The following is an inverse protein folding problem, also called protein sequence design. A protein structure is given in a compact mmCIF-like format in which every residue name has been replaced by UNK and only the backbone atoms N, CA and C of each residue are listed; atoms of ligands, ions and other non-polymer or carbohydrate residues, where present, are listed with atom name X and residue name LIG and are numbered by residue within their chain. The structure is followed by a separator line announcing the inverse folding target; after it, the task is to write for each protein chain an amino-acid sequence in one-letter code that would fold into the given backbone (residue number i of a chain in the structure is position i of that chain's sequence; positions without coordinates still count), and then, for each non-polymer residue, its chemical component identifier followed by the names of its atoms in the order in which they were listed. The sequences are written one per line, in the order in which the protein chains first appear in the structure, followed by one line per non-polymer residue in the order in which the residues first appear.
data_IF_608792557538
#
_entry.id   IF_608792557538
#
_cell.length_a   1.000
_cell.length_b   1.000
_cell.length_c   1.000
_cell.angle_alpha   90.00
_cell.angle_beta   90.00
_cell.angle_gamma   90.00
#
_symmetry.space_group_name_H-M   'P 1'
#
loop_
_entity.id
_entity.type
_entity.pdbx_description
1 polymer ?
#
# COMPACT_ATOMS: atom_id res chain seq x y z
N UNK A 1 -35.82 -67.44 43.63
CA UNK A 1 -37.26 -67.59 42.77
C UNK A 1 -37.78 -66.72 42.74
N UNK A 2 -37.51 -65.20 41.98
CA UNK A 2 -38.21 -63.88 42.06
C UNK A 2 -37.89 -63.42 40.37
N UNK A 3 -39.36 -63.53 39.41
CA UNK A 3 -38.76 -62.97 38.36
C UNK A 3 -38.70 -61.70 38.57
N UNK A 4 -38.22 -61.01 37.64
CA UNK A 4 -38.26 -59.41 37.13
C UNK A 4 -38.86 -59.10 36.14
N UNK A 5 -39.53 -58.54 35.74
CA UNK A 5 -40.14 -58.26 34.56
C UNK A 5 -39.90 -56.99 34.00
N UNK A 6 -39.34 -56.96 32.99
CA UNK A 6 -38.51 -55.90 32.23
C UNK A 6 -39.52 -54.76 31.37
N UNK A 7 -39.69 -54.02 32.16
CA UNK A 7 -40.82 -53.16 31.51
C UNK A 7 -39.83 -52.05 30.05
N UNK A 8 -40.78 -52.48 28.88
CA UNK A 8 -39.84 -51.47 27.87
C UNK A 8 -40.63 -50.05 27.38
N UNK A 9 -39.60 -49.18 27.76
CA UNK A 9 -40.72 -47.72 27.21
C UNK A 9 -40.25 -47.48 25.90
N UNK A 10 -41.10 -47.73 24.93
CA UNK A 10 -41.10 -46.85 23.75
C UNK A 10 -40.73 -45.62 24.40
N UNK A 11 -40.01 -44.92 23.44
CA UNK A 11 -39.68 -43.18 23.26
C UNK A 11 -40.02 -42.89 21.96
N UNK A 12 -41.09 -42.13 21.88
CA UNK A 12 -41.75 -41.81 20.44
C UNK A 12 -40.91 -40.43 20.87
N UNK A 13 -39.89 -40.50 19.34
CA UNK A 13 -39.27 -39.45 18.57
C UNK A 13 -39.98 -38.77 17.92
N UNK A 14 -40.55 -37.77 17.65
CA UNK A 14 -41.33 -36.80 17.31
C UNK A 14 -39.94 -36.07 16.15
N UNK A 15 -40.32 -36.84 14.98
CA UNK A 15 -39.17 -36.13 14.03
C UNK A 15 -39.85 -34.72 13.48
N UNK A 16 -38.76 -33.89 14.23
CA UNK A 16 -38.75 -32.40 13.20
C UNK A 16 -38.24 -32.15 11.87
N UNK A 17 -39.30 -32.39 10.89
CA UNK A 17 -38.73 -31.98 9.37
C UNK A 17 -38.33 -30.18 9.43
N UNK A 18 -37.16 -29.82 9.98
CA UNK A 18 -36.86 -28.59 9.29
C UNK A 18 -34.86 -28.80 9.21
N UNK A 19 -34.03 -29.99 9.11
CA UNK A 19 -33.35 -29.62 8.72
C UNK A 19 -32.36 -30.54 7.17
N UNK A 20 -32.77 -29.78 6.33
CA UNK A 20 -32.56 -29.65 4.94
C UNK A 20 -32.29 -28.45 4.13
N UNK A 21 -31.26 -28.11 3.95
CA UNK A 21 -30.62 -27.06 3.71
C UNK A 21 -29.89 -25.99 3.50
N UNK A 22 -29.06 -26.63 4.36
CA UNK A 22 -27.26 -25.85 4.21
C UNK A 22 -26.27 -27.16 4.01
N UNK A 23 -26.23 -27.22 2.92
CA UNK A 23 -25.30 -27.64 2.06
C UNK A 23 -24.20 -26.59 1.95
N UNK A 24 -23.53 -26.03 2.64
CA UNK A 24 -22.14 -25.10 2.96
C UNK A 24 -21.62 -25.76 1.42
N UNK A 25 -21.58 -25.49 0.37
CA UNK A 25 -20.85 -25.04 -0.89
C UNK A 25 -19.50 -24.84 -0.48
N UNK A 26 -18.85 -26.12 -0.25
CA UNK A 26 -17.48 -26.38 0.06
C UNK A 26 -16.26 -24.87 -0.85
N UNK A 27 -16.93 -23.69 -0.41
CA UNK A 27 -15.58 -22.76 -1.42
C UNK A 27 -14.68 -23.51 -1.58
N UNK A 28 -14.46 -23.69 -2.79
CA UNK A 28 -13.08 -23.63 -3.61
C UNK A 28 -12.13 -23.50 -3.16
N UNK A 29 -10.71 -23.99 -2.43
CA UNK A 29 -9.68 -23.14 -2.15
C UNK A 29 -9.00 -22.22 -3.02
N UNK A 30 -9.08 -21.05 -2.59
CA UNK A 30 -8.29 -20.11 -3.60
C UNK A 30 -7.05 -20.23 -3.70
N UNK A 31 -6.72 -20.11 -4.89
CA UNK A 31 -5.34 -20.64 -5.52
C UNK A 31 -4.40 -19.27 -5.68
N UNK A 32 -3.51 -18.95 -4.81
CA UNK A 32 -2.70 -17.61 -5.09
C UNK A 32 -1.36 -18.29 -5.52
N UNK A 33 -1.27 -16.65 -6.38
CA UNK A 33 0.48 -17.00 -6.46
C UNK A 33 0.89 -15.77 -6.39
N UNK A 34 2.30 -15.74 -5.84
CA UNK A 34 3.17 -14.68 -5.22
C UNK A 34 4.17 -13.88 -5.35
N UNK A 35 4.07 -13.33 -6.85
CA UNK A 35 4.96 -13.39 -7.60
C UNK A 35 6.08 -12.00 -6.29
N UNK A 36 7.44 -12.40 -6.69
CA UNK A 36 8.30 -11.58 -5.52
C UNK A 36 9.28 -10.97 -6.77
N UNK A 37 9.48 -9.58 -7.11
CA UNK A 37 10.58 -9.35 -7.71
C UNK A 37 12.21 -8.67 -6.30
N UNK A 38 13.14 -8.75 -7.07
CA UNK A 38 14.37 -8.44 -6.53
C UNK A 38 14.54 -7.07 -5.27
N UNK A 39 14.90 -6.86 -4.54
CA UNK A 39 15.13 -5.59 -3.96
C UNK A 39 13.22 -5.20 -3.01
N UNK A 40 12.40 -6.34 -2.99
CA UNK A 40 11.44 -6.41 -2.28
C UNK A 40 11.31 -5.77 -0.31
N UNK A 41 10.36 -5.08 -0.49
CA UNK A 41 10.77 -4.67 1.00
C UNK A 41 9.91 -6.00 1.56
N UNK A 42 10.95 -5.97 2.66
CA UNK A 42 10.35 -7.64 3.56
C UNK A 42 9.41 -7.38 4.35
N UNK A 43 8.79 -6.50 4.74
CA UNK A 43 7.57 -6.25 5.42
C UNK A 43 6.11 -5.87 4.42
N UNK A 44 6.26 -5.42 3.16
CA UNK A 44 5.42 -5.37 2.27
C UNK A 44 5.06 -7.04 1.99
N UNK A 45 5.91 -7.73 1.73
CA UNK A 45 5.95 -9.35 1.70
C UNK A 45 4.97 -10.08 2.46
N UNK A 46 5.63 -9.62 3.62
CA UNK A 46 4.98 -10.21 4.59
C UNK A 46 3.46 -9.95 4.76
N UNK A 47 2.99 -8.58 4.77
CA UNK A 47 1.85 -7.95 4.65
C UNK A 47 1.24 -8.38 3.48
N UNK A 48 1.45 -9.38 2.51
CA UNK A 48 0.95 -9.68 1.42
C UNK A 48 0.51 -11.43 1.55
N UNK A 49 1.41 -12.02 2.59
CA UNK A 49 1.45 -13.40 2.57
C UNK A 49 1.08 -13.36 4.12
N UNK A 50 1.40 -13.23 4.86
CA UNK A 50 0.71 -13.75 6.40
C UNK A 50 -0.77 -13.72 6.97
N UNK A 51 -1.60 -12.58 5.86
CA UNK A 51 -3.29 -12.26 6.17
C UNK A 51 -3.49 -13.78 5.92
N UNK A 52 -3.17 -14.28 4.84
CA UNK A 52 -3.32 -15.96 3.73
C UNK A 52 -3.27 -17.07 4.68
N UNK A 53 -2.00 -16.68 5.74
CA UNK A 53 -1.81 -18.09 6.64
C UNK A 53 -2.67 -17.77 7.77
N UNK A 54 -2.87 -16.68 8.01
CA UNK A 54 -4.12 -15.88 9.31
C UNK A 54 -5.49 -16.56 8.90
N UNK A 55 -5.50 -16.24 7.68
CA UNK A 55 -7.43 -16.28 7.64
C UNK A 55 -7.15 -18.04 7.04
N UNK A 56 -6.29 -19.33 6.79
CA UNK A 56 -6.32 -20.36 6.80
C UNK A 56 -6.17 -20.89 8.68
N UNK A 57 -5.66 -20.36 9.18
CA UNK A 57 -5.65 -20.60 10.53
C UNK A 57 -6.79 -19.98 11.42
N UNK A 58 -7.42 -18.99 11.32
CA UNK A 58 -8.57 -18.46 11.60
C UNK A 58 -9.95 -19.19 10.84
N UNK A 59 -10.15 -19.66 9.72
CA UNK A 59 -11.06 -20.50 9.30
C UNK A 59 -11.08 -22.03 10.27
N UNK A 60 -9.96 -22.65 10.01
CA UNK A 60 -9.86 -23.77 10.67
C UNK A 60 -9.70 -24.73 8.95
N UNK A 61 -9.72 -24.44 8.53
CA UNK A 61 -9.42 -24.88 7.03
C UNK A 61 -8.46 -24.20 6.28
N UNK A 62 -7.99 -25.10 5.22
CA UNK A 62 -7.70 -24.00 4.07
C UNK A 62 -8.06 -23.31 2.88
N UNK A 63 -8.28 -22.24 3.15
CA UNK A 63 -9.20 -20.98 2.08
C UNK A 63 -8.44 -20.43 1.09
N UNK A 64 -6.81 -20.68 1.46
CA UNK A 64 -6.22 -20.12 0.27
C UNK A 64 -5.15 -20.92 0.36
N UNK A 65 -4.57 -21.87 -0.55
CA UNK A 65 -3.04 -22.37 -1.06
C UNK A 65 -2.37 -21.23 -2.33
N UNK A 66 -0.99 -21.32 -1.54
CA UNK A 66 -0.62 -19.91 -2.80
C UNK A 66 0.98 -20.37 -2.70
N UNK A 67 1.81 -20.27 -3.65
CA UNK A 67 3.29 -20.56 -4.18
C UNK A 67 3.81 -19.70 -4.13
N UNK A 68 4.94 -19.17 -3.58
CA UNK A 68 5.59 -17.90 -4.59
C UNK A 68 5.93 -18.47 -6.01
N UNK A 69 6.31 -17.08 -6.91
CA UNK A 69 7.09 -16.99 -8.28
C UNK A 69 8.09 -16.12 -8.55
N UNK A 70 9.11 -15.82 -9.23
CA UNK A 70 10.15 -15.22 -9.76
C UNK A 70 9.96 -14.84 -11.02
N UNK A 71 10.35 -13.23 -11.20
CA UNK A 71 10.55 -12.84 -12.65
C UNK A 71 11.44 -14.09 -13.53
N UNK A 72 12.52 -14.58 -13.20
CA UNK A 72 14.08 -15.36 -13.53
C UNK A 72 13.81 -16.70 -13.16
N UNK A 73 14.20 -17.75 -12.95
CA UNK A 73 14.63 -18.99 -12.43
C UNK A 73 15.71 -19.05 -11.30
N UNK A 74 16.07 -17.45 -10.67
CA UNK A 74 16.70 -18.04 -9.58
C UNK A 74 16.20 -16.95 -8.14
N UNK A 75 16.36 -17.71 -6.88
CA UNK A 75 16.52 -16.92 -5.94
C UNK A 75 16.13 -15.29 -5.56
N UNK A 76 15.50 -14.75 -4.91
CA UNK A 76 15.20 -13.13 -4.94
C UNK A 76 15.66 -13.27 -3.35
N UNK A 77 16.34 -12.27 -3.57
CA UNK A 77 16.92 -11.15 -2.46
C UNK A 77 16.32 -9.98 -2.15
N UNK A 78 15.78 -10.15 -0.71
CA UNK A 78 14.72 -8.66 -0.22
C UNK A 78 16.11 -7.56 0.36
N UNK A 79 15.02 -6.80 0.42
CA UNK A 79 15.95 -5.67 0.97
C UNK A 79 16.82 -5.87 2.39
N UNK A 80 15.63 -6.68 2.94
CA UNK A 80 16.57 -7.76 4.99
C UNK A 80 17.88 -8.28 4.21
N UNK A 81 17.84 -8.63 3.17
CA UNK A 81 19.16 -9.82 3.25
C UNK A 81 18.04 -11.47 2.70
N UNK A 82 17.03 -11.55 3.21
CA UNK A 82 16.19 -12.53 3.18
C UNK A 82 16.25 -13.22 1.92
N UNK A 83 16.46 -14.20 1.41
CA UNK A 83 16.32 -15.29 0.20
C UNK A 83 14.57 -15.93 -0.03
N UNK A 84 14.03 -15.40 -1.16
CA UNK A 84 13.02 -16.03 -0.98
C UNK A 84 13.00 -17.72 -2.51
N UNK A 85 13.22 -18.54 -2.15
CA UNK A 85 12.68 -19.56 -3.36
C UNK A 85 11.58 -19.38 -3.98
N UNK A 86 11.92 -19.63 -5.54
CA UNK A 86 10.63 -19.38 -5.99
C UNK A 86 10.61 -20.19 -7.31
N UNK A 87 9.83 -20.96 -7.98
CA UNK A 87 10.04 -21.21 -9.51
C UNK A 87 9.31 -19.52 -10.30
N UNK A 88 9.91 -19.89 -11.88
CA UNK A 88 10.33 -18.46 -12.54
C UNK A 88 8.05 -18.56 -12.92
N UNK A 89 7.62 -17.09 -13.21
CA UNK A 89 6.15 -16.93 -13.17
C UNK A 89 5.68 -17.52 -14.43
N UNK A 90 6.33 -17.70 -15.34
CA UNK A 90 6.40 -18.55 -16.88
C UNK A 90 5.90 -19.91 -16.38
N UNK A 91 5.91 -20.93 -15.38
CA UNK A 91 5.71 -21.92 -15.10
C UNK A 91 4.18 -22.16 -14.59
N UNK A 92 3.54 -20.94 -14.31
CA UNK A 92 2.30 -21.25 -13.70
C UNK A 92 1.18 -21.30 -14.57
N UNK A 93 0.55 -22.15 -14.55
CA UNK A 93 -0.50 -21.97 -15.34
C UNK A 93 -1.96 -20.96 -15.08
N UNK A 94 -2.24 -21.04 -14.08
CA UNK A 94 -3.81 -20.33 -13.70
C UNK A 94 -3.21 -19.95 -12.05
N UNK A 95 -4.37 -19.22 -11.71
CA UNK A 95 -4.75 -19.05 -10.72
C UNK A 95 -5.76 -17.40 -10.47
N UNK A 96 -6.20 -17.79 -9.10
CA UNK A 96 -7.52 -17.18 -8.61
C UNK A 96 -6.86 -15.70 -8.80
N UNK A 97 -5.87 -15.80 -7.76
CA UNK A 97 -5.38 -14.60 -7.41
C UNK A 97 -3.56 -14.32 -7.73
N UNK A 98 -3.13 -13.10 -8.17
CA UNK A 98 -2.04 -12.97 -8.49
C UNK A 98 -1.32 -11.84 -7.82
N UNK A 99 -0.93 -12.03 -6.89
CA UNK A 99 -0.21 -10.62 -5.98
C UNK A 99 1.32 -10.37 -6.38
N UNK A 100 1.24 -9.45 -7.14
CA UNK A 100 2.73 -8.71 -7.34
C UNK A 100 3.25 -7.72 -6.36
N UNK A 101 4.40 -8.19 -5.36
CA UNK A 101 5.15 -7.60 -4.48
C UNK A 101 6.47 -7.31 -5.41
N UNK A 102 6.82 -5.72 -5.56
CA UNK A 102 7.94 -5.11 -5.89
C UNK A 102 8.60 -3.87 -4.74
N UNK A 103 9.56 -3.60 -5.12
CA UNK A 103 9.83 -2.64 -4.39
C UNK A 103 11.03 -1.72 -5.02
N UNK A 104 12.10 -1.58 -5.03
CA UNK A 104 13.43 -1.14 -6.02
C UNK A 104 13.69 -1.41 -6.95
N UNK A 105 14.29 -1.41 -8.10
CA UNK A 105 15.19 -1.37 -9.41
C UNK A 105 14.12 -1.94 -10.34
N UNK A 106 13.09 -1.78 -10.64
CA UNK A 106 11.72 -2.27 -11.37
C UNK A 106 12.47 -2.98 -13.09
N UNK A 107 13.07 -1.49 -13.44
CA UNK A 107 13.35 -1.09 -15.32
C UNK A 107 14.08 -2.56 -15.40
N UNK A 108 15.17 -3.28 -14.53
CA UNK A 108 16.56 -4.28 -15.14
C UNK A 108 14.85 -5.45 -15.08
N UNK A 109 13.88 -5.31 -13.86
CA UNK A 109 13.72 -7.17 -13.77
C UNK A 109 11.97 -6.98 -14.83
N UNK A 110 11.94 -6.14 -15.36
CA UNK A 110 10.81 -5.45 -16.05
C UNK A 110 10.90 -6.30 -17.92
N UNK A 111 11.18 -8.06 -17.92
CA UNK A 111 11.40 -8.70 -18.89
C UNK A 111 10.24 -8.62 -19.60
N UNK A 112 10.20 -8.75 -21.51
CA UNK A 112 9.27 -9.23 -22.03
C UNK A 112 8.38 -10.49 -21.86
N UNK A 113 9.50 -11.59 -20.95
CA UNK A 113 8.95 -12.47 -20.70
C UNK A 113 8.05 -12.51 -19.40
N UNK A 114 8.28 -11.69 -18.36
CA UNK A 114 7.39 -11.51 -17.54
C UNK A 114 6.21 -10.90 -17.90
N UNK A 115 6.39 -10.07 -18.45
CA UNK A 115 5.56 -9.11 -19.05
C UNK A 115 4.30 -10.06 -19.69
N UNK A 116 4.87 -10.71 -20.81
CA UNK A 116 3.78 -12.15 -21.42
C UNK A 116 3.26 -12.68 -20.56
N UNK A 117 3.99 -13.20 -19.70
CA UNK A 117 3.58 -14.23 -17.94
C UNK A 117 2.61 -13.37 -17.77
N UNK A 118 2.50 -12.16 -17.06
CA UNK A 118 1.21 -11.83 -16.12
C UNK A 118 0.19 -11.24 -17.12
N UNK A 119 0.29 -11.12 -18.84
CA UNK A 119 -1.12 -10.78 -19.57
C UNK A 119 -1.84 -12.24 -19.75
N UNK A 120 -0.54 -13.05 -19.51
CA UNK A 120 -1.35 -14.44 -20.08
C UNK A 120 -1.85 -15.32 -18.62
N UNK A 121 -1.82 -14.74 -17.68
CA UNK A 121 -2.14 -15.23 -16.22
C UNK A 121 -3.57 -13.85 -16.23
N UNK A 122 -3.33 -12.55 -16.61
CA UNK A 122 -4.47 -11.45 -16.54
C UNK A 122 -5.46 -11.92 -17.07
N UNK A 123 -6.31 -13.04 -16.53
CA UNK A 123 -7.76 -13.34 -17.48
C UNK A 123 -8.93 -12.50 -16.68
N UNK A 124 -10.17 -12.33 -17.06
CA UNK A 124 -11.50 -11.66 -16.36
C UNK A 124 -11.27 -12.21 -15.12
N UNK A 125 -11.20 -13.48 -14.54
CA UNK A 125 -11.58 -14.03 -13.48
C UNK A 125 -10.35 -14.24 -12.44
N UNK A 126 -9.13 -14.17 -12.64
CA UNK A 126 -7.82 -13.38 -11.71
C UNK A 126 -7.61 -11.95 -11.52
N UNK A 127 -8.17 -12.01 -10.24
CA UNK A 127 -7.80 -11.06 -9.11
C UNK A 127 -6.52 -10.82 -9.51
N UNK A 128 -5.81 -9.64 -10.01
CA UNK A 128 -4.59 -9.21 -9.74
C UNK A 128 -4.45 -7.57 -8.55
N UNK A 129 -3.40 -8.35 -7.69
CA UNK A 129 -3.16 -7.80 -6.36
C UNK A 129 -1.61 -7.14 -5.86
N UNK A 130 -1.43 -5.98 -6.37
CA UNK A 130 -0.60 -5.41 -6.73
C UNK A 130 0.40 -4.03 -5.64
N UNK A 131 1.43 -4.51 -5.22
CA UNK A 131 2.02 -3.60 -3.59
C UNK A 131 3.53 -2.78 -3.97
N UNK A 132 3.06 -1.77 -3.19
CA UNK A 132 4.56 -0.79 -3.07
C UNK A 132 5.05 -0.96 -5.14
N UNK A 133 5.94 -1.13 -5.04
CA UNK A 133 6.46 -0.95 -6.73
C UNK A 133 5.78 -1.98 -7.76
N UNK A 134 4.56 -2.97 -7.09
CA UNK A 134 3.48 -3.59 -7.96
C UNK A 134 3.01 -3.17 -8.74
N UNK A 135 2.44 -1.86 -8.54
CA UNK A 135 1.60 -1.11 -9.69
C UNK A 135 2.04 -0.79 -11.10
N UNK A 136 3.51 -0.46 -10.94
CA UNK A 136 4.41 -0.36 -11.79
C UNK A 136 4.74 -1.41 -12.47
N UNK A 137 5.15 -2.75 -12.33
CA UNK A 137 5.43 -3.89 -13.12
C UNK A 137 3.95 -4.23 -13.73
N UNK A 138 2.60 -3.97 -13.51
CA UNK A 138 1.67 -4.36 -13.54
C UNK A 138 0.91 -3.14 -15.08
N UNK A 139 1.37 -1.90 -14.69
CA UNK A 139 1.23 -0.62 -15.42
C UNK A 139 1.87 -0.83 -16.87
N UNK A 140 3.41 -1.22 -16.90
CA UNK A 140 4.68 -1.64 -17.65
C UNK A 140 3.87 -2.85 -18.23
N UNK A 141 2.64 -3.66 -18.12
CA UNK A 141 2.26 -4.69 -18.72
C UNK A 141 0.90 -4.44 -19.66
N UNK A 142 0.58 -3.02 -19.48
CA UNK A 142 -0.78 -2.17 -20.05
C UNK A 142 -1.81 -3.03 -19.31
N UNK A 143 -1.64 -3.58 -18.04
CA UNK A 143 -2.97 -4.30 -17.04
C UNK A 143 -3.47 -3.08 -16.38
N UNK A 144 -3.24 -1.84 -16.32
CA UNK A 144 -4.24 -1.13 -15.16
C UNK A 144 -4.42 -0.04 -16.13
N UNK A 145 -4.38 0.01 -17.90
CA UNK A 145 -4.87 0.81 -18.76
C UNK A 145 -6.26 1.11 -18.32
N UNK A 146 -7.13 2.44 -17.70
CA UNK A 146 -8.45 2.26 -18.01
C UNK A 146 -8.58 2.18 -16.79
N UNK A 147 -8.07 1.96 -15.69
CA UNK A 147 -8.31 1.69 -14.49
C UNK A 147 -7.58 2.39 -13.30
N UNK A 148 -8.68 2.72 -11.98
CA UNK A 148 -7.84 3.65 -11.11
C UNK A 148 -7.07 2.76 -9.99
N UNK A 149 -5.69 3.20 -10.14
CA UNK A 149 -4.87 2.55 -8.91
C UNK A 149 -3.92 3.98 -8.40
N UNK A 150 -2.99 3.21 -7.19
CA UNK A 150 -1.94 4.19 -6.59
C UNK A 150 -0.68 3.14 -6.25
N UNK A 151 0.23 3.47 -6.30
CA UNK A 151 1.77 3.26 -5.51
C UNK A 151 2.30 4.12 -4.53
N UNK A 152 3.38 3.65 -4.27
CA UNK A 152 4.01 4.17 -2.97
C UNK A 152 3.89 5.93 -3.43
N UNK A 153 3.80 6.44 -2.45
CA UNK A 153 3.76 7.87 -2.48
C UNK A 153 4.82 8.89 -3.18
N UNK A 154 6.01 7.80 -2.76
CA UNK A 154 7.37 8.64 -3.36
C UNK A 154 7.33 8.41 -4.59
N UNK A 155 6.84 7.72 -5.53
CA UNK A 155 6.59 7.73 -7.03
C UNK A 155 5.63 7.74 -7.92
N UNK A 156 4.15 8.61 -6.87
CA UNK A 156 3.34 8.94 -7.45
C UNK A 156 3.19 9.64 -8.48
N UNK A 157 3.74 10.89 -8.76
CA UNK A 157 4.08 11.98 -9.85
C UNK A 157 4.66 11.10 -10.55
N UNK A 158 6.08 10.73 -10.68
CA UNK A 158 6.42 9.98 -11.69
C UNK A 158 5.26 8.49 -12.61
N UNK A 159 5.00 7.87 -11.93
CA UNK A 159 3.73 7.17 -12.08
C UNK A 159 2.54 7.43 -12.86
N UNK A 160 2.41 8.47 -12.46
CA UNK A 160 1.05 9.18 -13.39
C UNK A 160 1.99 10.10 -14.47
N UNK A 161 2.84 10.67 -14.40
CA UNK A 161 3.69 11.04 -15.64
C UNK A 161 4.08 9.89 -16.84
N UNK A 162 4.15 8.67 -16.40
CA UNK A 162 4.81 7.79 -17.53
C UNK A 162 3.45 6.72 -18.38
N UNK A 163 2.42 6.77 -16.86
CA UNK A 163 1.46 6.11 -17.43
C UNK A 163 -0.03 7.13 -17.56
N UNK A 164 0.11 7.70 -18.57
CA UNK A 164 -1.19 8.51 -18.86
C UNK A 164 -2.73 8.25 -18.37
N UNK A 165 -2.64 6.90 -19.25
CA UNK A 165 -4.08 5.41 -18.98
C UNK A 165 -4.51 5.00 -17.93
N UNK A 166 -3.39 5.43 -16.74
CA UNK A 166 -3.76 4.74 -15.42
C UNK A 166 -4.33 6.08 -14.53
N UNK A 167 -5.66 6.05 -14.01
CA UNK A 167 -5.84 7.33 -13.26
C UNK A 167 -5.29 6.96 -11.84
N UNK A 168 -4.41 7.65 -11.53
CA UNK A 168 -3.46 7.64 -10.53
C UNK A 168 -4.16 8.30 -9.38
N UNK A 169 -4.38 7.71 -8.14
CA UNK A 169 -5.19 8.36 -6.96
C UNK A 169 -3.89 8.07 -6.02
N UNK A 170 -3.80 9.49 -5.16
CA UNK A 170 -3.43 9.43 -3.67
C UNK A 170 -4.02 8.98 -2.32
N UNK A 171 -4.46 7.17 -2.50
CA UNK A 171 -4.77 6.98 -1.72
C UNK A 171 -4.13 5.50 -1.09
N UNK A 172 -4.62 4.98 0.33
CA UNK A 172 -3.71 3.88 0.80
C UNK A 172 -3.43 2.93 -0.21
N UNK A 173 -4.64 2.14 -0.60
CA UNK A 173 -5.31 1.25 -1.94
C UNK A 173 -6.19 1.49 -2.46
N UNK A 174 -6.39 1.14 -3.60
CA UNK A 174 -7.26 1.04 -4.92
C UNK A 174 -7.76 -0.30 -4.97
N UNK A 175 -8.97 -0.12 -4.97
CA UNK A 175 -10.10 -1.79 -5.79
C UNK A 175 -10.96 -1.59 -6.63
N UNK A 176 -10.02 -1.55 -7.88
CA UNK A 176 -10.69 -1.56 -9.34
C UNK A 176 -10.99 -2.16 -10.16
N UNK A 177 -12.31 -3.04 -9.48
CA UNK A 177 -12.34 -4.35 -10.55
C UNK A 177 -12.11 -5.31 -10.03
N UNK A 178 -10.99 -6.17 -10.96
CA UNK A 178 -10.23 -7.13 -10.48
C UNK A 178 -8.88 -6.41 -10.34
N UNK A 179 -8.03 -5.30 -10.39
CA UNK A 179 -7.13 -4.82 -10.16
C UNK A 179 -7.59 -3.90 -8.89
N UNK A 180 -6.58 -4.65 -8.14
CA UNK A 180 -6.17 -4.03 -6.70
C UNK A 180 -4.57 -3.36 -6.45
N UNK A 181 -4.75 -2.06 -6.05
CA UNK A 181 -3.34 -1.41 -5.62
C UNK A 181 -3.44 -0.67 -4.47
N UNK A 182 -2.05 -0.92 -4.15
CA UNK A 182 -1.48 -0.34 -2.43
C UNK A 182 -0.30 0.15 -2.47
N UNK A 183 -0.06 1.05 -2.10
CA UNK A 183 1.12 2.20 -1.68
C UNK A 183 2.05 1.72 -0.65
N UNK A 184 2.73 0.39 -0.79
CA UNK A 184 3.69 0.02 0.77
C UNK A 184 2.94 -0.98 2.01
N UNK A 185 3.79 -0.99 2.59
CA UNK A 185 3.61 -2.26 3.46
C UNK A 185 2.46 -2.46 4.33
N UNK A 186 1.68 -1.30 5.31
CA UNK A 186 1.04 -1.24 6.27
C UNK A 186 -0.68 -1.42 5.44
N UNK A 187 -0.64 -0.31 4.08
CA UNK A 187 -1.30 -0.24 2.90
C UNK A 187 -1.73 -1.48 2.11
N UNK A 188 -0.69 -2.29 2.13
CA UNK A 188 -1.05 -3.86 1.80
C UNK A 188 -1.73 -4.35 2.52
N UNK A 189 -1.28 -4.44 3.67
CA UNK A 189 -1.99 -5.27 5.22
C UNK A 189 -3.94 -5.11 5.25
N UNK A 190 -4.11 -3.74 4.83
CA UNK A 190 -5.79 -3.13 5.00
C UNK A 190 -5.98 -3.56 3.69
N UNK A 191 -5.45 -3.59 2.40
CA UNK A 191 -5.95 -4.17 1.01
C UNK A 191 -6.15 -5.98 1.10
N UNK A 192 -5.40 -6.19 1.77
CA UNK A 192 -5.35 -8.04 2.06
C UNK A 192 -6.79 -8.27 3.26
N UNK A 193 -7.26 -7.52 4.23
CA UNK A 193 -7.60 -7.82 4.85
C UNK A 193 -9.13 -7.29 4.41
N UNK A 194 -9.39 -6.30 3.16
CA UNK A 194 -10.65 -5.86 2.48
C UNK A 194 -10.51 -7.28 1.57
N UNK A 195 -9.54 -8.08 1.14
CA UNK A 195 -9.79 -9.05 0.13
C UNK A 195 -10.33 -10.28 0.59
N UNK A 196 -9.90 -10.43 2.13
CA UNK A 196 -10.32 -11.61 2.62
C UNK A 196 -11.58 -10.99 3.32
N UNK A 197 -12.18 -9.97 3.19
CA UNK A 197 -13.85 -9.46 3.90
C UNK A 197 -14.33 -10.26 2.78
N UNK A 198 -14.10 -9.67 1.07
CA UNK A 198 -14.90 -9.52 -0.10
C UNK A 198 -15.11 -11.10 -0.36
N UNK A 199 -14.11 -11.92 0.17
CA UNK A 199 -14.05 -13.12 -0.61
C UNK A 199 -15.28 -14.37 0.35
N UNK A 200 -14.42 -13.88 1.91
CA UNK A 200 -14.86 -14.73 3.08
C UNK A 200 -15.90 -14.16 3.84
N UNK A 201 -16.17 -12.56 4.05
CA UNK A 201 -16.89 -12.26 4.76
C UNK A 201 -16.24 -11.39 5.90
N UNK A 202 -17.44 -10.28 6.57
CA UNK A 202 -16.63 -9.62 7.51
C UNK A 202 -15.99 -10.48 8.60
N UNK A 203 -16.76 -11.42 9.09
CA UNK A 203 -16.01 -12.45 10.57
C UNK A 203 -14.80 -13.11 10.34
N UNK A 204 -14.21 -13.59 9.28
CA UNK A 204 -13.15 -13.83 8.67
C UNK A 204 -12.28 -13.07 9.04
N UNK A 205 -12.40 -11.94 8.33
CA UNK A 205 -11.31 -11.03 8.11
C UNK A 205 -11.16 -10.04 9.22
N UNK A 206 -12.11 -10.01 10.50
CA UNK A 206 -11.97 -9.56 12.18
C UNK A 206 -11.11 -10.07 12.71
N UNK A 207 -11.52 -11.87 12.16
CA UNK A 207 -10.67 -12.45 13.13
C UNK A 207 -9.11 -12.14 12.35
N UNK A 208 -9.18 -12.37 11.20
CA UNK A 208 -7.83 -12.16 10.73
C UNK A 208 -6.77 -10.76 11.28
N UNK A 209 -7.69 -9.58 11.18
CA UNK A 209 -6.85 -8.59 12.08
C UNK A 209 -7.05 -8.70 13.35
N UNK A 210 -7.78 -9.16 13.49
CA UNK A 210 -6.89 -9.29 15.40
C UNK A 210 -6.10 -9.95 15.63
N UNK A 211 -5.75 -10.73 15.22
CA UNK A 211 -4.30 -11.67 14.81
C UNK A 211 -3.13 -10.93 14.80
N UNK A 212 -3.32 -9.81 14.43
CA UNK A 212 -2.08 -8.91 13.78
C UNK A 212 -2.29 -7.56 14.86
N UNK A 213 -3.10 -7.70 16.11
CA UNK A 213 -3.51 -6.88 16.72
C UNK A 213 -4.22 -5.37 15.93
N UNK A 214 -4.53 -5.39 14.68
CA UNK A 214 -5.08 -4.55 14.28
C UNK A 214 -6.28 -4.13 14.49
N UNK A 215 -6.34 -2.97 15.41
CA UNK A 215 -7.75 -2.62 15.71
C UNK A 215 -8.79 -1.65 14.72
N UNK A 216 -7.43 -0.15 13.99
CA UNK A 216 -8.30 0.31 13.27
C UNK A 216 -8.13 0.29 11.41
N UNK A 217 -9.00 0.00 10.95
CA UNK A 217 -9.34 0.24 9.28
C UNK A 217 -9.07 1.33 8.35
N UNK A 218 -7.79 2.23 8.32
CA UNK A 218 -8.16 3.80 7.52
C UNK A 218 -8.87 3.42 6.58
N UNK A 219 -9.56 4.34 5.98
CA UNK A 219 -10.61 3.99 5.08
C UNK A 219 -9.80 3.80 3.39
N UNK A 220 -10.05 3.01 2.36
CA UNK A 220 -8.72 2.99 1.18
C UNK A 220 -8.68 4.38 1.15
N UNK A 221 -9.56 5.03 0.30
CA UNK A 221 -9.24 6.21 -0.11
C UNK A 221 -8.73 7.49 1.09
N UNK A 222 -7.90 7.42 2.06
CA UNK A 222 -6.97 7.78 3.03
C UNK A 222 -5.80 8.12 2.25
N UNK A 223 -5.55 9.62 2.06
CA UNK A 223 -4.06 10.11 1.55
C UNK A 223 -2.91 9.34 2.30
N UNK A 224 -2.18 8.74 1.50
CA UNK A 224 -0.96 8.08 2.31
C UNK A 224 -0.15 9.47 2.50
N UNK A 225 0.52 9.21 3.56
CA UNK A 225 1.13 9.97 4.41
C UNK A 225 2.77 10.60 4.15
N UNK A 226 3.01 11.53 3.32
CA UNK A 226 4.48 11.71 2.87
C UNK A 226 5.41 12.18 4.43
N UNK A 227 4.96 12.11 5.36
CA UNK A 227 5.57 12.92 6.68
C UNK A 227 4.98 12.46 7.77
N UNK A 228 5.70 12.12 9.00
CA UNK A 228 5.17 11.16 9.90
C UNK A 228 4.61 12.30 11.05
N UNK A 229 4.64 13.46 10.99
CA UNK A 229 3.81 14.56 11.18
C UNK A 229 2.32 14.76 11.01
N UNK A 230 1.84 14.27 9.92
CA UNK A 230 0.53 14.03 9.74
C UNK A 230 -0.04 13.29 10.66
N UNK A 231 0.60 12.24 11.55
CA UNK A 231 -0.21 11.70 12.91
C UNK A 231 -0.59 12.79 13.96
N UNK A 232 -0.76 14.24 13.48
CA UNK A 232 -0.84 15.08 14.28
C UNK A 232 -2.32 15.35 14.61
N UNK A 233 -2.08 14.93 15.85
CA UNK A 233 -3.48 14.46 16.53
C UNK A 233 -4.61 16.05 16.61
N UNK A 234 -4.11 17.35 16.31
CA UNK A 234 -4.77 18.31 16.13
C UNK A 234 -5.46 18.53 14.91
N UNK A 235 -6.61 18.36 14.65
CA UNK A 235 -7.22 18.68 13.36
C UNK A 235 -7.04 20.06 12.81
N UNK A 236 -6.82 20.88 13.59
CA UNK A 236 -6.70 22.54 12.67
C UNK A 236 -5.16 22.38 12.39
N UNK A 237 -3.85 21.73 12.90
CA UNK A 237 -2.64 21.56 12.54
C UNK A 237 -2.53 20.70 11.36
N UNK A 238 -3.53 19.36 11.29
CA UNK A 238 -3.75 18.81 10.15
C UNK A 238 -4.19 19.40 8.58
N UNK A 239 -4.78 20.17 9.26
CA UNK A 239 -5.57 20.90 7.62
C UNK A 239 -4.90 21.96 7.32
N UNK A 240 -4.18 22.86 8.15
CA UNK A 240 -2.92 23.45 7.66
C UNK A 240 -1.87 22.91 7.30
N UNK A 241 -0.96 21.48 7.78
CA UNK A 241 -0.36 21.22 7.06
C UNK A 241 -0.94 20.27 5.22
N UNK A 242 -1.95 19.84 5.06
CA UNK A 242 -2.50 19.92 4.01
C UNK A 242 -2.37 20.66 3.19
N UNK A 243 -2.86 21.88 3.61
CA UNK A 243 -2.66 22.90 2.56
C UNK A 243 -1.66 23.44 2.54
N UNK A 244 -0.61 23.14 3.35
CA UNK A 244 1.34 23.35 2.96
C UNK A 244 1.92 22.47 1.42
N UNK A 245 1.47 21.15 2.00
CA UNK A 245 1.71 20.71 1.03
C UNK A 245 0.94 20.68 0.04
N UNK A 246 0.21 21.18 -0.34
CA UNK A 246 -0.76 21.00 -1.45
C UNK A 246 -0.27 22.82 -2.29
N UNK A 247 0.75 23.20 -1.50
CA UNK A 247 1.10 24.03 -2.04
C UNK A 247 2.56 24.83 -1.72
N UNK A 248 3.58 23.80 -2.17
CA UNK A 248 5.07 23.78 -2.00
C UNK A 248 5.48 24.38 -3.19
N UNK A 249 4.99 24.46 -4.66
CA UNK A 249 6.07 25.20 -5.38
C UNK A 249 5.61 26.65 -5.67
N UNK A 250 3.98 26.73 -5.23
CA UNK A 250 3.59 28.34 -4.39
C UNK A 250 3.37 28.94 -2.92
N UNK A 251 4.24 28.66 -2.35
CA UNK A 251 4.11 28.59 -0.88
C UNK A 251 3.02 29.68 -0.70
N UNK A 252 1.92 29.60 0.26
CA UNK A 252 0.55 30.39 0.54
C UNK A 252 1.65 31.21 2.14
N UNK A 253 1.48 33.02 1.98
CA UNK A 253 1.70 33.02 3.29
C UNK A 253 0.94 32.48 4.45
N UNK A 254 1.15 32.55 5.36
CA UNK A 254 0.32 32.39 7.00
C UNK A 254 -0.49 32.93 6.80
N UNK A 255 -1.08 34.15 6.50
CA UNK A 255 -2.20 34.59 6.69
C UNK A 255 -2.81 34.58 5.80
N UNK A 256 -3.00 34.00 4.78
CA UNK A 256 -3.88 33.01 3.27
C UNK A 256 -4.76 32.16 4.45
N UNK A 257 -3.28 30.96 4.76
CA UNK A 257 -3.97 29.83 5.60
C UNK A 257 -4.59 30.04 6.40
N UNK A 258 -4.16 30.90 6.96
CA UNK A 258 -5.43 31.25 8.37
C UNK A 258 -6.55 31.65 7.68
N UNK A 259 -7.24 32.55 6.76
CA UNK A 259 -7.99 33.07 6.13
C UNK A 259 -8.87 31.97 5.94
N UNK A 260 -7.94 31.15 4.86
CA UNK A 260 -8.96 29.82 4.53
C UNK A 260 -9.47 29.37 5.61
N UNK A 261 -9.08 29.05 6.84
CA UNK A 261 -9.20 28.24 7.99
C UNK A 261 -10.13 28.87 8.92
N UNK A 262 -10.98 30.04 8.76
CA UNK A 262 -11.45 30.91 9.66
C UNK A 262 -10.52 30.98 10.93
N UNK A 263 -9.41 31.08 10.62
CA UNK A 263 -8.56 31.44 12.07
C UNK A 263 -7.34 32.56 11.90
N UNK A 264 -7.09 33.26 13.29
CA UNK A 264 -5.73 34.11 12.99
C UNK A 264 -4.63 33.55 13.12
N UNK A 265 -3.78 34.11 12.50
CA UNK A 265 -2.54 33.63 12.15
C UNK A 265 -1.91 33.31 13.53
N UNK A 266 -1.73 34.30 14.62
CA UNK A 266 -1.28 33.78 15.91
C UNK A 266 -1.52 32.76 16.56
N UNK A 267 -3.18 32.42 16.51
CA UNK A 267 -3.37 31.17 16.50
C UNK A 267 -2.90 29.95 16.30
N UNK A 268 -2.68 29.69 14.66
CA UNK A 268 -2.00 28.67 14.26
C UNK A 268 -0.65 28.72 14.49
N UNK A 269 -0.27 29.74 14.41
CA UNK A 269 1.53 29.31 15.14
C UNK A 269 1.57 28.98 16.30
N UNK A 270 0.30 29.56 17.80
CA UNK A 270 0.76 28.50 18.80
C UNK A 270 -0.14 27.26 18.38
N UNK A 271 -0.85 27.03 18.16
CA UNK A 271 -1.06 25.54 17.86
C UNK A 271 -0.08 24.63 17.37
N UNK A 272 0.47 25.21 16.37
CA UNK A 272 2.38 24.56 15.99
C UNK A 272 2.83 24.46 17.08
N UNK A 273 3.20 25.65 17.48
CA UNK A 273 4.19 25.01 18.48
C UNK A 273 4.01 24.12 19.74
N UNK A 274 2.70 24.29 19.95
CA UNK A 274 1.93 23.33 21.10
C UNK A 274 1.67 21.97 20.85
N UNK A 275 1.56 21.63 19.13
CA UNK A 275 2.21 20.35 18.48
C UNK A 275 3.06 19.56 18.54
N UNK A 276 3.58 20.51 17.53
CA UNK A 276 5.00 20.24 16.91
C UNK A 276 6.27 20.63 17.82
N UNK A 277 6.19 21.74 18.55
CA UNK A 277 7.25 21.97 19.29
C UNK A 277 8.17 23.29 18.42
N UNK A 278 7.37 23.60 16.84
CA UNK A 278 8.37 24.24 16.40
C UNK A 278 7.63 25.51 15.44
N UNK A 279 7.68 26.37 14.87
CA UNK A 279 6.78 27.47 14.30
C UNK A 279 5.87 26.92 12.78
N UNK A 280 4.98 27.19 12.36
CA UNK A 280 4.26 27.04 11.37
C UNK A 280 5.16 27.23 9.80
N UNK A 281 6.24 28.66 9.95
CA UNK A 281 7.04 28.83 8.74
C UNK A 281 8.09 27.85 8.64
N UNK A 282 8.90 27.45 10.15
CA UNK A 282 9.63 26.53 10.41
C UNK A 282 9.52 25.07 9.63
N UNK A 283 8.09 24.77 9.91
CA UNK A 283 7.49 23.56 9.39
C UNK A 283 7.41 23.65 7.71
N UNK A 284 6.82 24.74 7.52
CA UNK A 284 6.06 24.76 6.03
C UNK A 284 7.95 25.06 5.04
N UNK A 285 8.83 25.34 5.66
CA UNK A 285 10.04 25.10 5.08
C UNK A 285 10.64 23.85 5.39
N UNK A 286 10.52 23.16 6.42
CA UNK A 286 10.62 21.41 6.23
C UNK A 286 10.16 20.47 5.49
N UNK A 287 8.79 20.99 4.94
CA UNK A 287 8.03 20.07 3.90
C UNK A 287 8.47 20.40 2.59
N UNK A 288 9.18 21.72 2.20
CA UNK A 288 9.81 22.33 1.39
C UNK A 288 11.30 21.77 0.74
N UNK A 289 11.99 21.46 1.74
CA UNK A 289 13.09 20.49 2.29
C UNK A 289 13.06 19.32 1.52
N UNK A 290 12.36 18.47 2.35
CA UNK A 290 11.96 17.00 2.37
C UNK A 290 11.62 17.16 0.83
N UNK A 291 10.83 17.69 0.26
CA UNK A 291 10.87 17.27 -0.66
C UNK A 291 12.00 17.38 -2.01
N UNK A 292 12.19 18.77 -1.84
CA UNK A 292 13.48 18.63 -2.82
C UNK A 292 14.41 17.78 -2.19
N UNK A 293 14.82 17.23 -1.03
CA UNK A 293 15.55 15.52 -0.92
C UNK A 293 15.06 14.67 -1.79
N UNK A 294 14.03 14.51 -1.53
CA UNK A 294 13.57 13.50 -2.79
C UNK A 294 13.36 13.70 -3.84
N UNK A 295 13.20 15.43 -4.47
CA UNK A 295 13.52 14.89 -6.07
C UNK A 295 14.80 15.24 -6.93
N UNK A 296 15.99 15.47 -5.82
CA UNK A 296 17.61 15.07 -5.78
C UNK A 296 18.08 14.08 -5.46
N UNK A 297 17.44 12.93 -5.17
CA UNK A 297 17.87 11.78 -5.00
C UNK A 297 17.13 10.43 -5.80
N UNK A 298 15.87 11.17 -6.21
CA UNK A 298 14.63 10.39 -7.05
C UNK A 298 14.71 10.69 -8.39
N UNK A 299 15.02 11.70 -8.77
CA UNK A 299 14.80 13.05 -10.74
C UNK A 299 16.24 13.08 -11.13
N UNK A 300 15.60 13.31 -12.06
CA UNK A 300 16.91 14.05 -13.22
C UNK A 300 16.81 15.36 -13.08
N UNK A 301 15.48 16.35 -12.41
CA UNK A 301 15.37 17.39 -12.47
C UNK A 301 16.78 18.05 -12.46
N UNK A 302 16.84 19.46 -12.46
CA UNK A 302 18.29 20.11 -12.31
C UNK A 302 17.80 21.04 -11.40
N UNK A 303 19.26 21.38 -10.52
CA UNK A 303 18.85 22.18 -9.49
C UNK A 303 18.31 23.73 -9.41
N UNK A 304 18.27 23.92 -10.62
CA UNK A 304 17.40 25.26 -10.58
C UNK A 304 15.73 24.79 -10.86
N UNK A 305 15.29 23.63 -11.57
CA UNK A 305 14.10 23.13 -11.40
C UNK A 305 13.32 22.71 -9.77
N UNK A 306 14.26 22.15 -9.41
CA UNK A 306 13.93 22.04 -7.94
C UNK A 306 13.65 22.96 -7.01
N UNK A 307 14.81 23.74 -6.97
CA UNK A 307 14.14 25.49 -6.53
C UNK A 307 12.70 25.70 -6.86
N UNK A 308 12.71 25.94 -8.06
CA UNK A 308 11.36 26.46 -8.58
C UNK A 308 10.34 25.38 -7.78
N UNK A 309 10.14 23.95 -8.18
CA UNK A 309 9.41 23.32 -7.88
C UNK A 309 8.72 22.83 -6.04
N UNK A 310 10.21 23.46 -5.42
CA UNK A 310 9.99 23.57 -3.76
C UNK A 310 9.81 24.89 -3.54
N UNK A 311 9.06 26.10 -3.98
CA UNK A 311 8.86 27.52 -4.05
C UNK A 311 10.19 28.18 -3.20
N UNK A 312 11.00 27.75 -3.92
CA UNK A 312 12.36 29.25 -3.60
C UNK A 312 12.40 29.43 -5.42
N UNK A 313 12.66 31.14 -4.75
CA UNK A 313 12.62 32.02 -6.04
C UNK A 313 14.19 31.96 -6.65
N UNK A 314 15.04 31.17 -6.14
CA UNK A 314 16.36 31.41 -6.52
C UNK A 314 17.24 30.16 -5.83
N UNK A 315 17.86 29.66 -6.55
CA UNK A 315 18.62 28.18 -6.25
C UNK A 315 19.54 28.71 -5.25
N UNK A 316 19.99 29.88 -5.12
CA UNK A 316 21.22 30.60 -4.15
C UNK A 316 20.77 30.28 -2.96
N UNK A 317 19.35 30.77 -3.03
CA UNK A 317 18.25 31.03 -1.41
C UNK A 317 18.09 29.47 -1.09
N UNK A 318 17.72 28.20 -2.45
CA UNK A 318 17.38 27.15 -2.05
C UNK A 318 18.69 25.91 -1.42
N UNK A 319 19.72 26.41 -1.99
CA UNK A 319 21.33 25.49 -2.08
C UNK A 319 21.75 26.07 -0.02
N UNK A 320 21.33 27.21 -0.03
CA UNK A 320 22.06 27.42 1.60
C UNK A 320 20.77 27.44 2.46
N UNK A 321 19.71 27.04 2.26
CA UNK A 321 18.50 26.82 3.10
C UNK A 321 18.61 25.08 3.21
N UNK A 322 18.66 24.62 2.01
CA UNK A 322 19.38 23.21 2.19
C UNK A 322 20.55 22.33 2.74
N UNK A 323 21.40 22.91 2.39
CA UNK A 323 22.71 22.80 3.27
C UNK A 323 22.46 23.05 4.84
N UNK A 324 21.90 24.32 5.13
CA UNK A 324 21.43 24.51 6.92
C UNK A 324 20.57 23.25 7.56
N UNK A 325 19.91 22.82 6.25
CA UNK A 325 18.88 21.78 7.03
C UNK A 325 19.52 20.27 7.67
N UNK A 326 20.32 20.22 6.02
CA UNK A 326 20.27 18.39 5.51
C UNK A 326 21.78 18.31 5.84
N UNK A 327 23.27 19.23 6.22
CA UNK A 327 24.13 19.38 6.47
C UNK A 327 24.87 19.27 5.54
N UNK A 328 24.66 18.76 4.41
CA UNK A 328 25.32 18.58 2.76
C UNK A 328 24.75 19.36 1.75
N UNK A 329 25.51 19.95 0.90
CA UNK A 329 25.05 20.81 -0.23
C UNK A 329 23.99 20.14 -1.03
N UNK A 330 23.30 20.68 -2.02
CA UNK A 330 22.20 20.22 -2.61
C UNK A 330 23.33 19.35 -3.80
N UNK A 331 24.44 20.12 -4.18
CA UNK A 331 25.42 19.49 -5.18
C UNK A 331 25.97 17.97 -4.98
N UNK A 332 26.21 18.14 -3.81
CA UNK A 332 27.33 17.00 -3.19
C UNK A 332 26.35 16.25 -2.59
N UNK A 333 25.12 15.87 -2.24
CA UNK A 333 24.21 14.83 -2.54
C UNK A 333 23.97 14.35 -3.99
N UNK A 334 24.02 14.88 -4.78
CA UNK A 334 23.94 14.36 -6.14
C UNK A 334 24.86 13.71 -7.12
N UNK A 335 26.15 14.15 -6.13
CA UNK A 335 27.23 13.32 -6.76
C UNK A 335 27.31 11.72 -5.81
N UNK A 336 27.03 12.32 -4.74
CA UNK A 336 27.08 10.93 -4.11
C UNK A 336 25.68 10.10 -4.48
N UNK A 337 24.99 9.75 -5.31
CA UNK A 337 24.15 9.29 -6.21
C UNK A 337 25.07 8.72 -7.73
N UNK A 338 26.01 8.91 -8.24
CA UNK A 338 26.54 9.05 -9.64
C UNK A 338 27.65 8.55 -9.51
#
# INVERSE_FOLDING_TARGET
MVNGMFLSLNSVYCACPIVQGLTKSVASMTKTVVLVLQQTNTLTLAAAVDPLRAANRQAGSEVFDWQFATPEPHDVTLTSGLCVPAAPLHRVSSCDILIVVAGFDLQPQSSPQLMASLRRLANPNTLLAAMDGGPWVLANAGLLDGHTATTHWEDMENFASTFPDVNCLNARYVASGNRWTSGGAAPALDMMLHLIQTRYGTSLATRVAASFIHTSQPAPTDPQLRHPEAAIRSPLVKRVHELMEANLETPLPLTEIAARLGQRPRTLQQQFRKALGKTAKSHYLSLRLTEAHRLLTQSEKSLHDIALSTGFGAQSSFSRAYKRHHGKSPTAIRQDRA
#
